data_IF_512011961660
#
_entry.id   IF_512011961660
#
_cell.length_a   1.000
_cell.length_b   1.000
_cell.length_c   1.000
_cell.angle_alpha   90.00
_cell.angle_beta   90.00
_cell.angle_gamma   90.00
#
_symmetry.space_group_name_H-M   'P 1'
#
loop_
_entity.id
_entity.type
_entity.pdbx_description
1 polymer ?
#
# COMPACT_ATOMS: atom_id res chain seq x y z
N UNK A 1 12.09 -2.94 22.88
CA UNK A 1 10.62 -3.83 23.93
C UNK A 1 9.96 -2.90 24.37
N UNK A 2 10.52 -2.01 25.20
CA UNK A 2 9.61 -0.48 25.47
C UNK A 2 9.56 0.33 24.41
N UNK A 3 10.16 0.57 23.24
CA UNK A 3 9.85 1.54 22.04
C UNK A 3 8.23 0.73 21.32
N UNK A 4 8.09 -0.54 21.36
CA UNK A 4 6.93 -1.04 20.96
C UNK A 4 5.94 -1.31 21.82
N UNK A 5 6.42 -1.04 23.33
CA UNK A 5 5.04 -0.95 24.19
C UNK A 5 4.62 0.45 23.95
N UNK A 6 5.87 1.58 24.33
CA UNK A 6 5.29 2.97 23.70
C UNK A 6 4.64 3.43 22.20
N UNK A 7 4.83 3.20 21.04
CA UNK A 7 3.76 2.95 20.42
C UNK A 7 3.00 2.15 20.51
N UNK A 8 2.48 1.20 21.06
CA UNK A 8 1.51 0.67 20.98
C UNK A 8 0.23 1.56 21.65
N UNK A 9 0.92 1.80 23.19
CA UNK A 9 -0.28 2.82 23.99
C UNK A 9 -0.27 4.09 22.82
N UNK A 10 0.29 4.52 22.55
CA UNK A 10 0.15 5.96 22.01
C UNK A 10 -1.09 5.37 20.44
N UNK A 11 -0.73 3.98 19.64
CA UNK A 11 -1.79 4.08 18.84
C UNK A 11 -3.34 3.51 19.73
N UNK A 12 -2.99 2.66 20.63
CA UNK A 12 -4.33 2.39 20.98
C UNK A 12 -5.32 3.85 21.61
N UNK A 13 -4.67 5.04 21.95
CA UNK A 13 -4.81 6.15 22.33
C UNK A 13 -5.87 6.63 21.55
N UNK A 14 -4.82 6.99 20.50
CA UNK A 14 -6.05 7.31 18.95
C UNK A 14 -7.22 6.77 18.21
N UNK A 15 -6.90 4.83 18.33
CA UNK A 15 -8.13 4.13 18.35
C UNK A 15 -9.44 4.66 19.40
N UNK A 16 -8.76 4.71 20.64
CA UNK A 16 -9.80 4.88 21.46
C UNK A 16 -10.91 6.15 21.25
N UNK A 17 -9.78 7.30 20.73
CA UNK A 17 -10.10 8.49 20.04
C UNK A 17 -11.14 8.86 19.09
N UNK A 18 -11.03 8.18 18.03
CA UNK A 18 -11.37 7.86 16.63
C UNK A 18 -12.48 6.96 17.06
N UNK A 19 -12.71 5.96 17.47
CA UNK A 19 -13.89 5.03 17.69
C UNK A 19 -15.13 5.52 18.57
N UNK A 20 -14.50 6.17 19.62
CA UNK A 20 -15.49 7.45 20.71
C UNK A 20 -16.24 8.31 19.45
N UNK A 21 -15.49 8.67 18.47
CA UNK A 21 -15.96 9.69 17.41
C UNK A 21 -16.52 9.17 16.01
N UNK A 22 -16.62 7.92 16.32
CA UNK A 22 -17.73 7.08 15.10
C UNK A 22 -16.66 7.02 14.02
N UNK A 23 -15.83 7.25 13.81
CA UNK A 23 -14.14 7.67 12.40
C UNK A 23 -13.44 6.13 12.02
N UNK A 24 -13.39 5.18 13.21
CA UNK A 24 -12.64 4.02 13.40
C UNK A 24 -13.11 3.12 13.90
N UNK A 25 -14.08 2.04 13.80
CA UNK A 25 -14.79 0.60 13.98
C UNK A 25 -13.46 -0.32 14.59
N UNK A 26 -12.56 0.16 14.99
CA UNK A 26 -11.77 -0.48 16.00
C UNK A 26 -12.16 -1.64 17.20
N UNK A 27 -12.07 -2.57 17.63
CA UNK A 27 -13.09 -3.32 18.89
C UNK A 27 -12.31 -3.00 20.48
N UNK A 28 -12.93 -2.65 20.77
CA UNK A 28 -12.57 -2.53 22.27
C UNK A 28 -11.39 -3.44 23.32
N UNK A 29 -11.27 -4.80 22.49
CA UNK A 29 -10.82 -5.05 23.31
C UNK A 29 -9.23 -5.34 22.18
N UNK A 30 -9.30 -4.74 21.41
CA UNK A 30 -7.96 -4.09 20.23
C UNK A 30 -7.16 -3.04 20.95
N UNK A 31 -8.32 -2.15 21.39
CA UNK A 31 -7.62 -1.07 22.12
C UNK A 31 -6.83 -1.04 23.28
N UNK A 32 -8.15 -2.32 24.42
CA UNK A 32 -7.72 -2.27 25.38
C UNK A 32 -6.08 -3.19 25.70
N UNK A 33 -5.99 -4.30 24.62
CA UNK A 33 -4.60 -4.99 24.20
C UNK A 33 -3.85 -3.69 23.86
N UNK A 34 -3.61 -3.13 23.28
CA UNK A 34 -2.54 -1.61 22.91
C UNK A 34 -1.95 -1.16 24.15
N UNK A 35 -3.64 -0.22 25.13
CA UNK A 35 -2.95 0.56 26.07
C UNK A 35 -2.21 -0.03 27.35
N UNK A 36 -2.96 -1.76 27.54
CA UNK A 36 -2.19 -2.45 28.29
C UNK A 36 -0.90 -3.26 28.08
N UNK A 37 -0.51 -3.33 26.78
CA UNK A 37 1.11 -3.09 26.65
C UNK A 37 1.11 -4.72 25.84
N UNK A 38 -0.16 -5.49 25.66
CA UNK A 38 -0.45 -7.07 25.38
C UNK A 38 0.42 -6.82 23.82
N UNK A 39 1.74 -7.61 23.70
CA UNK A 39 2.19 -8.02 22.94
C UNK A 39 1.91 -8.68 21.61
N UNK A 40 0.76 -9.35 21.97
CA UNK A 40 0.23 -10.14 20.59
C UNK A 40 -0.98 -9.06 19.62
N UNK A 41 -1.24 -7.78 20.75
CA UNK A 41 -2.13 -6.78 20.38
C UNK A 41 -1.37 -5.97 18.92
N UNK A 42 -0.09 -5.56 19.42
CA UNK A 42 1.04 -4.65 19.22
C UNK A 42 1.18 -5.44 17.93
N UNK A 43 1.79 -6.76 17.96
CA UNK A 43 2.48 -7.50 16.87
C UNK A 43 1.52 -7.49 15.47
N UNK A 44 0.01 -7.70 16.08
CA UNK A 44 -0.98 -7.63 15.05
C UNK A 44 -1.20 -6.96 14.04
N UNK A 45 -1.18 -5.49 14.86
CA UNK A 45 -1.00 -4.39 14.29
C UNK A 45 0.05 -3.52 13.46
N UNK A 46 0.95 -4.07 13.59
CA UNK A 46 2.35 -4.09 13.04
C UNK A 46 2.64 -4.97 11.60
N UNK A 47 2.09 -5.90 12.52
CA UNK A 47 1.96 -6.81 10.80
C UNK A 47 0.98 -6.33 9.77
N UNK A 48 -0.38 -6.13 10.19
CA UNK A 48 -1.20 -5.72 9.46
C UNK A 48 -1.21 -4.54 8.96
N UNK A 49 -0.16 -3.46 8.97
CA UNK A 49 0.03 -2.30 8.53
C UNK A 49 0.55 -2.40 7.69
N UNK A 50 1.03 -3.67 7.59
CA UNK A 50 1.87 -4.22 5.71
C UNK A 50 3.23 -3.65 4.84
N UNK A 51 4.56 -2.94 5.85
CA UNK A 51 5.28 -2.59 5.76
C UNK A 51 6.05 -2.83 4.15
N UNK A 52 5.76 -1.76 3.14
CA UNK A 52 6.51 -1.71 2.13
C UNK A 52 8.23 -0.87 2.07
N UNK A 53 9.14 -1.96 1.91
CA UNK A 53 10.08 -0.99 2.09
C UNK A 53 10.77 -0.33 0.88
N UNK A 54 11.71 0.87 1.12
CA UNK A 54 12.42 0.91 -0.48
C UNK A 54 12.92 0.03 -1.02
N UNK A 55 13.29 -1.08 -1.16
CA UNK A 55 14.38 -1.80 -1.83
C UNK A 55 13.28 -2.34 -2.65
N UNK A 56 11.81 -2.92 -2.41
CA UNK A 56 11.08 -3.11 -2.64
C UNK A 56 9.78 -1.82 -4.07
N UNK A 57 9.89 -0.95 -3.39
CA UNK A 57 9.77 0.25 -3.94
C UNK A 57 10.53 0.51 -5.50
N UNK A 58 11.99 0.36 -4.89
CA UNK A 58 12.61 0.53 -6.08
C UNK A 58 12.74 -0.34 -7.07
N UNK A 59 12.14 -1.63 -6.75
CA UNK A 59 11.64 -3.01 -7.62
C UNK A 59 10.66 -2.46 -8.29
N UNK A 60 9.84 -2.00 -8.04
CA UNK A 60 8.59 -1.80 -8.88
C UNK A 60 8.92 -0.31 -9.82
N UNK A 61 9.58 0.83 -9.42
CA UNK A 61 10.09 1.76 -10.05
C UNK A 61 10.80 1.52 -11.25
N UNK A 62 11.51 0.07 -10.85
CA UNK A 62 12.47 -0.24 -11.99
C UNK A 62 11.95 -0.96 -13.04
N UNK A 63 10.60 -1.86 -12.70
CA UNK A 63 9.63 -2.38 -13.93
C UNK A 63 9.33 -1.02 -14.46
N UNK A 64 8.18 -0.34 -13.65
CA UNK A 64 8.04 1.10 -14.61
C UNK A 64 8.66 1.92 -15.40
N UNK A 65 10.23 1.96 -14.88
CA UNK A 65 10.64 3.26 -15.33
C UNK A 65 11.45 1.82 -17.00
N UNK A 66 11.34 0.68 -17.49
CA UNK A 66 11.82 0.40 -18.64
C UNK A 66 10.61 -0.10 -19.66
N UNK A 67 8.98 0.26 -19.28
CA UNK A 67 8.47 0.58 -19.96
C UNK A 67 7.81 1.91 -20.38
N UNK A 68 8.16 2.81 -19.35
CA UNK A 68 8.00 4.61 -19.45
C UNK A 68 9.02 5.20 -19.61
N UNK A 69 10.26 4.56 -20.06
CA UNK A 69 11.38 5.49 -20.87
C UNK A 69 11.33 5.36 -22.36
N UNK A 70 11.06 3.62 -22.84
CA UNK A 70 10.95 3.12 -23.94
C UNK A 70 9.52 3.60 -24.39
N UNK A 71 9.49 4.87 -25.66
CA UNK A 71 8.34 5.15 -26.00
C UNK A 71 7.39 3.72 -26.49
N UNK A 72 8.26 2.95 -27.35
CA UNK A 72 7.41 1.49 -28.04
C UNK A 72 6.98 0.95 -27.25
N UNK A 73 7.68 0.61 -25.57
CA UNK A 73 7.40 -0.25 -24.82
C UNK A 73 5.98 0.67 -24.44
N UNK A 74 6.04 1.56 -23.92
CA UNK A 74 4.71 2.57 -23.74
C UNK A 74 3.54 2.21 -24.20
N UNK A 75 3.68 2.33 -25.59
CA UNK A 75 2.71 2.56 -26.76
C UNK A 75 1.68 1.32 -26.38
N UNK A 76 2.55 0.10 -26.15
CA UNK A 76 2.16 -1.45 -26.42
C UNK A 76 1.64 -1.91 -25.15
N UNK A 77 1.79 -1.08 -23.99
CA UNK A 77 1.13 -0.91 -22.98
C UNK A 77 -0.90 -1.09 -23.25
N UNK A 78 -1.57 -2.06 -22.55
CA UNK A 78 -2.57 -1.89 -22.64
C UNK A 78 -3.33 -2.43 -21.29
N UNK A 79 -2.47 -2.51 -20.53
CA UNK A 79 -3.11 -2.31 -18.95
C UNK A 79 -1.44 -3.06 -18.13
N UNK A 80 -2.31 -3.70 -17.03
CA UNK A 80 -1.59 -4.04 -16.03
C UNK A 80 -0.89 -5.70 -16.54
N UNK A 81 -1.56 -6.34 -16.97
CA UNK A 81 -1.42 -7.51 -17.57
C UNK A 81 -0.34 -7.97 -18.47
N UNK A 82 0.50 -6.64 -18.82
CA UNK A 82 1.80 -6.40 -19.98
C UNK A 82 2.86 -6.43 -19.17
N UNK A 83 2.89 -6.18 -17.39
CA UNK A 83 3.86 -5.94 -16.73
C UNK A 83 3.48 -6.82 -15.71
N UNK A 84 2.70 -7.72 -15.49
CA UNK A 84 2.50 -8.89 -14.83
C UNK A 84 3.53 -9.77 -14.33
N UNK A 85 4.08 -10.55 -15.25
CA UNK A 85 5.40 -11.23 -14.96
C UNK A 85 6.67 -10.48 -15.25
N UNK A 86 6.57 -9.29 -15.37
CA UNK A 86 8.18 -8.50 -14.43
C UNK A 86 7.95 -8.30 -13.11
N UNK A 87 6.68 -7.56 -12.66
CA UNK A 87 6.84 -7.96 -11.18
C UNK A 87 6.68 -9.21 -10.68
N UNK A 88 6.37 -10.32 -11.44
CA UNK A 88 6.30 -11.81 -10.44
C UNK A 88 7.85 -11.91 -10.42
N UNK A 89 8.91 -11.89 -11.56
CA UNK A 89 9.98 -12.05 -11.54
C UNK A 89 10.89 -11.37 -10.95
N UNK A 90 10.32 -9.68 -10.50
CA UNK A 90 10.89 -8.89 -9.38
C UNK A 90 11.07 -9.38 -7.94
N UNK A 91 9.98 -10.60 -7.45
CA UNK A 91 9.60 -11.01 -6.40
C UNK A 91 8.79 -10.04 -5.68
N UNK A 92 7.77 -8.91 -6.49
CA UNK A 92 6.82 -8.93 -6.00
C UNK A 92 5.15 -9.61 -6.11
N UNK A 93 4.23 -9.42 -4.77
CA UNK A 93 3.40 -9.65 -4.39
C UNK A 93 2.29 -8.75 -5.27
N UNK A 94 1.48 -8.89 -5.98
CA UNK A 94 0.07 -7.90 -6.18
C UNK A 94 -0.46 -6.54 -4.82
N UNK A 95 -0.31 -7.11 -4.01
CA UNK A 95 -0.82 -6.11 -2.96
C UNK A 95 0.61 -5.57 -2.77
N UNK A 96 1.92 -5.66 -2.86
CA UNK A 96 2.93 -4.30 -2.84
C UNK A 96 2.88 -3.65 -4.14
N UNK A 97 2.73 -4.31 -5.10
CA UNK A 97 2.20 -3.61 -6.33
C UNK A 97 1.33 -2.35 -6.31
N UNK A 98 0.12 -2.55 -5.66
CA UNK A 98 -0.84 -1.82 -5.81
C UNK A 98 -0.44 -0.47 -4.54
N UNK A 99 0.14 -1.15 -3.69
CA UNK A 99 0.74 -0.06 -2.71
C UNK A 99 1.98 1.07 -3.63
N UNK A 100 2.67 0.37 -3.67
CA UNK A 100 3.17 1.11 -4.69
C UNK A 100 2.85 1.85 -6.39
N UNK A 101 2.13 1.77 -6.60
CA UNK A 101 1.39 2.27 -7.77
C UNK A 101 1.09 3.59 -6.98
N UNK A 102 -0.14 3.03 -6.37
CA UNK A 102 -0.85 4.84 -5.36
C UNK A 102 0.45 5.39 -4.36
N UNK A 103 1.38 4.71 -4.22
CA UNK A 103 2.48 6.07 -3.94
C UNK A 103 2.72 6.81 -4.92
N UNK A 104 3.20 6.02 -5.96
CA UNK A 104 4.06 7.02 -7.16
C UNK A 104 2.68 7.58 -7.93
N UNK A 105 1.41 7.45 -8.22
CA UNK A 105 0.33 8.06 -8.75
C UNK A 105 0.22 9.48 -7.59
N UNK A 106 0.31 9.41 -6.23
CA UNK A 106 -0.08 10.17 -5.64
C UNK A 106 1.70 11.74 -5.34
N UNK A 107 2.34 11.03 -5.76
CA UNK A 107 3.11 11.59 -6.11
C UNK A 107 3.43 12.31 -7.57
N UNK A 108 2.64 11.64 -8.29
CA UNK A 108 2.68 12.83 -9.93
C UNK A 108 3.97 11.49 -10.89
N UNK A 109 3.86 10.51 -10.65
CA UNK A 109 4.94 9.49 -10.82
C UNK A 109 4.39 8.90 -11.81
N UNK A 110 5.00 8.77 -13.12
CA UNK A 110 4.81 7.25 -14.07
C UNK A 110 2.87 7.18 -13.86
N UNK A 111 2.33 8.95 -14.13
CA UNK A 111 0.96 9.19 -13.79
C UNK A 111 -0.03 8.44 -16.09
N UNK A 112 1.07 8.87 -16.75
CA UNK A 112 0.70 8.17 -18.09
C UNK A 112 0.81 6.62 -18.47
N UNK A 113 1.65 6.33 -17.53
CA UNK A 113 1.81 4.43 -17.62
C UNK A 113 0.33 4.27 -16.61
N UNK A 114 0.66 4.86 -15.55
CA UNK A 114 -0.27 4.26 -14.64
C UNK A 114 -1.64 4.28 -14.97
N UNK A 115 -1.78 5.15 -15.73
CA UNK A 115 -3.28 5.48 -16.15
C UNK A 115 -3.80 4.27 -17.04
N UNK A 116 -3.08 3.86 -17.75
CA UNK A 116 -3.17 3.04 -18.93
C UNK A 116 -3.64 1.56 -18.11
N UNK A 117 -3.54 1.53 -17.11
CA UNK A 117 -3.76 0.15 -16.20
C UNK A 117 -5.59 0.15 -16.05
N UNK A 118 -6.02 1.47 -16.11
CA UNK A 118 -7.41 1.53 -16.09
C UNK A 118 -8.46 0.86 -17.52
N UNK A 119 -8.53 -0.48 -17.31
CA UNK A 119 -8.16 -1.28 -18.89
C UNK A 119 -9.29 -2.16 -18.65
N UNK A 120 -9.45 -2.93 -19.98
CA UNK A 120 -9.92 -4.37 -19.58
C UNK A 120 -9.05 -5.22 -19.43
N UNK A 121 -7.29 -4.97 -19.49
CA UNK A 121 -6.23 -5.56 -19.69
C UNK A 121 -5.67 -5.51 -18.26
N UNK A 122 -6.72 -5.03 -17.27
CA UNK A 122 -6.25 -5.26 -15.64
C UNK A 122 -6.87 -5.79 -15.02
N UNK A 123 -6.62 -6.57 -13.79
CA UNK A 123 -7.86 -6.70 -12.78
C UNK A 123 -8.49 -5.68 -12.19
N UNK A 124 -9.76 -6.10 -11.09
CA UNK A 124 -10.21 -4.78 -11.07
C UNK A 124 -9.36 -4.31 -10.40
N UNK A 125 -8.44 -4.60 -9.03
CA UNK A 125 -7.82 -3.95 -8.11
C UNK A 125 -6.88 -3.23 -8.31
N UNK A 126 -6.35 -3.33 -10.03
CA UNK A 126 -5.30 -2.54 -10.50
C UNK A 126 -5.85 -1.28 -11.54
N UNK A 127 -6.92 -0.95 -11.46
CA UNK A 127 -7.66 0.14 -12.52
C UNK A 127 -7.38 1.13 -11.59
N UNK A 128 -7.38 1.47 -10.73
CA UNK A 128 -7.44 2.67 -10.18
C UNK A 128 -6.63 2.75 -8.74
N UNK A 129 -5.62 3.82 -8.72
CA UNK A 129 -4.97 3.87 -7.85
C UNK A 129 -4.79 5.32 -7.51
N UNK A 130 -5.79 5.94 -6.76
CA UNK A 130 -6.38 7.35 -6.33
C UNK A 130 -6.01 7.03 -5.10
N UNK A 131 -5.73 7.60 -4.23
CA UNK A 131 -5.80 8.21 -2.76
C UNK A 131 -7.75 8.07 -2.23
N UNK A 132 -8.01 7.31 -1.28
CA UNK A 132 -9.61 7.52 -0.88
C UNK A 132 -9.91 9.04 -0.30
N UNK A 133 -10.46 9.05 -0.16
CA UNK A 133 -11.13 10.32 0.33
C UNK A 133 -11.10 10.00 2.16
N UNK A 134 -10.28 8.85 2.71
CA UNK A 134 -9.35 8.76 3.90
C UNK A 134 -7.84 8.79 3.90
N UNK A 135 -7.76 8.90 2.57
CA UNK A 135 -6.09 8.60 2.78
C UNK A 135 -5.63 10.42 2.11
N UNK A 136 -6.58 11.27 1.82
CA UNK A 136 -6.28 12.59 1.53
C UNK A 136 -6.13 13.57 2.66
#
# INVERSE_FOLDING_TARGET
MEQKIIFGKLLGEIYRIQNRNGYCPVSEGRIYGLLNGIESAIDKEIESSGFLSNEELGKVAYVLDDYWKDPNKMEEVQGYYNLEDDFERAGLSRGQIIKALTYFKANSQFNDLIEKFDSERSPVECKTFELDEWDK
#
